data_IF_588012682966
#
_entry.id   IF_588012682966
#
_cell.length_a   1.000
_cell.length_b   1.000
_cell.length_c   1.000
_cell.angle_alpha   90.00
_cell.angle_beta   90.00
_cell.angle_gamma   90.00
#
_symmetry.space_group_name_H-M   'P 1'
#
loop_
_entity.id
_entity.type
_entity.pdbx_description
1 polymer ?
#
# COMPACT_ATOMS: atom_id res chain seq x y z
N UNK A 1 -0.82 -19.62 -1.05
CA UNK A 1 -1.18 -19.25 -2.28
C UNK A 1 0.69 -18.79 -3.22
N UNK A 2 -0.12 -19.36 -4.48
CA UNK A 2 1.23 -19.66 -5.53
C UNK A 2 1.02 -17.96 -6.74
N UNK A 3 1.56 -17.43 -6.91
CA UNK A 3 1.64 -16.39 -8.03
C UNK A 3 1.83 -17.26 -9.06
N UNK A 4 1.00 -17.32 -10.62
CA UNK A 4 1.24 -17.44 -11.62
C UNK A 4 0.93 -16.59 -13.06
N UNK A 5 2.27 -16.34 -13.77
CA UNK A 5 2.04 -15.42 -14.80
C UNK A 5 1.54 -16.19 -15.85
N UNK A 6 0.41 -15.61 -16.92
CA UNK A 6 -0.29 -16.11 -18.08
C UNK A 6 0.66 -16.03 -19.19
N UNK A 7 1.43 -17.18 -19.63
CA UNK A 7 1.74 -17.50 -20.88
C UNK A 7 1.25 -17.69 -22.03
N UNK A 8 1.51 -17.59 -23.05
CA UNK A 8 0.90 -17.75 -24.38
C UNK A 8 0.36 -19.36 -24.60
N UNK A 9 -1.08 -19.26 -24.75
CA UNK A 9 -1.88 -20.26 -25.36
C UNK A 9 -2.14 -21.14 -23.61
N UNK A 10 -2.04 -20.76 -22.74
CA UNK A 10 -2.22 -20.93 -21.38
C UNK A 10 -4.32 -20.89 -21.06
N UNK A 11 -4.29 -21.96 -20.81
CA UNK A 11 -6.27 -22.02 -20.36
C UNK A 11 -6.26 -21.50 -18.70
N UNK A 12 -7.60 -21.53 -18.08
CA UNK A 12 -7.81 -21.28 -16.11
C UNK A 12 -7.89 -23.22 -16.71
N UNK A 13 -8.76 -23.86 -17.44
CA UNK A 13 -8.95 -25.21 -17.33
C UNK A 13 -7.19 -26.07 -16.65
N UNK A 14 -6.21 -25.75 -17.79
CA UNK A 14 -4.70 -25.60 -17.60
C UNK A 14 -4.34 -25.83 -16.85
N UNK A 15 -4.31 -24.21 -16.58
CA UNK A 15 -3.83 -23.81 -15.17
C UNK A 15 -4.09 -24.71 -13.91
N UNK A 16 -5.49 -24.51 -13.60
CA UNK A 16 -6.37 -24.91 -12.67
C UNK A 16 -5.57 -26.95 -12.24
N UNK A 17 -5.33 -27.46 -13.13
CA UNK A 17 -5.09 -28.82 -13.39
C UNK A 17 -3.77 -29.11 -13.16
N UNK A 18 -2.89 -28.16 -13.78
CA UNK A 18 -0.90 -28.15 -13.39
C UNK A 18 -1.45 -27.92 -11.67
N UNK A 19 -2.17 -27.23 -11.21
CA UNK A 19 -1.87 -26.13 -9.99
C UNK A 19 -2.58 -27.93 -8.67
N UNK A 20 -3.67 -28.52 -9.51
CA UNK A 20 -4.47 -29.41 -8.96
C UNK A 20 -5.96 -28.40 -7.95
N UNK A 21 -6.24 -27.43 -8.75
CA UNK A 21 -7.25 -26.77 -7.87
C UNK A 21 -8.49 -26.72 -8.92
N UNK A 22 -9.57 -25.99 -9.06
CA UNK A 22 -10.43 -25.82 -10.07
C UNK A 22 -10.57 -23.89 -10.86
N UNK A 23 -10.67 -24.05 -12.08
CA UNK A 23 -11.43 -23.08 -12.74
C UNK A 23 -12.06 -22.18 -11.82
N UNK A 24 -13.17 -22.08 -11.08
CA UNK A 24 -13.99 -21.63 -10.56
C UNK A 24 -13.47 -20.83 -9.20
N UNK A 25 -12.55 -21.43 -8.37
CA UNK A 25 -11.71 -21.01 -7.42
C UNK A 25 -10.68 -20.00 -7.97
N UNK A 26 -10.19 -20.03 -9.17
CA UNK A 26 -9.49 -19.26 -9.69
C UNK A 26 -9.91 -17.51 -10.04
N UNK A 27 -11.18 -17.94 -10.63
CA UNK A 27 -11.80 -16.84 -11.08
C UNK A 27 -12.14 -16.01 -10.02
N UNK A 28 -13.04 -16.72 -8.81
CA UNK A 28 -13.69 -16.17 -7.41
C UNK A 28 -12.30 -15.38 -6.73
N UNK A 29 -11.06 -15.95 -6.86
CA UNK A 29 -9.73 -15.60 -5.89
C UNK A 29 -9.12 -14.46 -7.20
N UNK A 30 -9.18 -14.63 -8.22
CA UNK A 30 -8.94 -12.81 -8.93
C UNK A 30 -9.90 -12.15 -9.40
N UNK A 31 -11.41 -12.42 -9.08
CA UNK A 31 -12.48 -11.45 -9.66
C UNK A 31 -12.46 -11.56 -10.93
N UNK A 32 -11.80 -12.31 -11.86
CA UNK A 32 -12.03 -12.18 -13.37
C UNK A 32 -13.25 -11.66 -13.92
N UNK A 33 -13.41 -11.18 -14.74
CA UNK A 33 -14.49 -10.27 -15.54
C UNK A 33 -14.44 -10.95 -16.98
N UNK A 34 -13.44 -11.85 -17.40
CA UNK A 34 -13.31 -12.31 -18.65
C UNK A 34 -12.72 -13.72 -19.03
N UNK A 35 -12.80 -14.46 -17.86
CA UNK A 35 -12.21 -15.98 -17.72
C UNK A 35 -12.16 -16.88 -19.16
N UNK A 36 -12.79 -16.11 -19.68
CA UNK A 36 -12.32 -17.02 -21.47
C UNK A 36 -11.03 -15.88 -22.31
N UNK A 37 -10.77 -15.37 -21.37
CA UNK A 37 -9.57 -14.56 -22.44
C UNK A 37 -8.65 -13.49 -21.63
N UNK A 38 -7.64 -14.54 -21.37
CA UNK A 38 -6.39 -14.47 -20.81
C UNK A 38 -5.43 -13.15 -21.32
N UNK A 39 -4.89 -12.49 -20.43
CA UNK A 39 -3.81 -11.95 -20.89
C UNK A 39 -2.42 -11.86 -20.52
N UNK A 40 -1.44 -12.60 -21.97
CA UNK A 40 -0.22 -12.78 -21.73
C UNK A 40 0.45 -11.81 -20.85
N UNK A 41 0.89 -12.26 -19.89
CA UNK A 41 1.96 -11.54 -18.62
C UNK A 41 1.31 -11.23 -17.79
N UNK A 42 -0.60 -11.49 -17.84
CA UNK A 42 -0.99 -11.07 -16.25
C UNK A 42 -0.56 -11.85 -15.08
N UNK A 43 -0.85 -11.37 -13.63
CA UNK A 43 -0.47 -12.27 -12.92
C UNK A 43 -1.83 -12.53 -12.11
N UNK A 44 -1.98 -14.08 -11.54
CA UNK A 44 -2.88 -14.33 -10.83
C UNK A 44 -2.74 -14.84 -9.96
N UNK A 45 -3.61 -14.95 -8.81
CA UNK A 45 -3.09 -15.72 -7.44
C UNK A 45 -3.96 -17.40 -7.50
N UNK A 46 -2.93 -18.27 -7.49
CA UNK A 46 -3.66 -19.61 -7.33
C UNK A 46 -4.33 -20.13 -5.43
N UNK A 47 -5.54 -20.27 -5.43
CA UNK A 47 -5.93 -20.24 -4.07
C UNK A 47 -5.35 -21.68 -3.50
N UNK A 48 -3.92 -22.42 -3.61
CA UNK A 48 -3.64 -23.29 -2.99
C UNK A 48 -3.12 -22.89 -1.45
N UNK A 49 -2.38 -23.78 -1.00
CA UNK A 49 -1.95 -23.99 0.68
C UNK A 49 -1.00 -23.83 0.21
N UNK A 50 0.23 -23.33 0.59
CA UNK A 50 1.66 -23.49 0.29
C UNK A 50 2.16 -22.65 -1.26
N UNK A 51 2.96 -22.80 -2.08
CA UNK A 51 3.18 -23.09 -3.27
C UNK A 51 4.34 -23.94 -3.96
N UNK A 52 4.66 -23.23 -5.15
CA UNK A 52 5.60 -24.34 -5.58
C UNK A 52 6.50 -23.75 -6.25
N UNK A 53 7.94 -24.41 -5.94
CA UNK A 53 9.35 -23.55 -7.11
C UNK A 53 9.43 -24.63 -8.17
N UNK A 54 9.93 -24.06 -9.18
CA UNK A 54 10.86 -24.79 -9.73
C UNK A 54 12.49 -24.46 -9.86
N UNK A 55 13.15 -25.25 -9.88
CA UNK A 55 14.42 -25.43 -9.37
C UNK A 55 15.22 -24.52 -10.78
N UNK A 56 15.86 -23.57 -10.27
CA UNK A 56 16.66 -22.42 -11.54
C UNK A 56 17.91 -23.17 -11.31
N UNK A 57 19.13 -22.24 -12.31
CA UNK A 57 20.63 -23.07 -12.34
C UNK A 57 21.24 -22.59 -11.09
N UNK A 58 21.86 -23.23 -10.82
CA UNK A 58 22.96 -22.65 -9.28
C UNK A 58 21.82 -23.25 -8.01
N UNK A 59 20.55 -23.72 -7.45
CA UNK A 59 19.84 -23.87 -6.85
C UNK A 59 20.80 -24.75 -6.35
N UNK A 60 20.23 -24.77 -4.71
CA UNK A 60 20.28 -26.67 -4.05
C UNK A 60 18.85 -26.32 -3.01
N UNK A 61 19.29 -27.42 -2.48
CA UNK A 61 17.73 -27.70 -1.24
C UNK A 61 18.06 -26.53 0.30
N UNK A 62 19.41 -26.66 0.00
CA UNK A 62 19.90 -25.52 0.74
C UNK A 62 19.62 -24.17 0.60
N UNK A 63 20.02 -23.77 0.07
CA UNK A 63 19.64 -22.59 -0.95
C UNK A 63 17.79 -21.64 -0.87
N UNK A 64 17.20 -23.37 -1.24
CA UNK A 64 15.77 -22.54 -1.85
C UNK A 64 15.49 -22.70 -0.73
N UNK A 65 15.75 -23.95 0.59
CA UNK A 65 14.99 -23.79 2.11
C UNK A 65 15.41 -22.55 2.87
N UNK A 66 16.48 -22.05 2.81
CA UNK A 66 17.46 -20.45 3.35
C UNK A 66 15.89 -19.34 2.45
N UNK A 67 15.68 -19.09 1.45
CA UNK A 67 15.12 -18.46 0.70
C UNK A 67 13.73 -18.48 1.43
N UNK A 68 12.76 -19.70 1.71
CA UNK A 68 12.02 -19.95 1.76
C UNK A 68 11.48 -20.02 3.62
N UNK A 69 12.46 -19.72 4.10
CA UNK A 69 12.61 -19.79 5.84
C UNK A 69 12.38 -21.11 6.51
N UNK A 70 12.43 -21.97 5.36
CA UNK A 70 12.81 -23.56 6.05
C UNK A 70 13.99 -24.45 5.94
N UNK A 71 14.02 -25.33 6.52
CA UNK A 71 15.32 -26.07 6.60
C UNK A 71 15.22 -27.31 5.38
N UNK A 72 16.17 -27.37 5.04
CA UNK A 72 16.39 -28.16 3.81
C UNK A 72 16.43 -29.93 4.03
N UNK A 73 16.26 -29.91 5.03
CA UNK A 73 15.67 -31.53 5.91
C UNK A 73 14.21 -31.86 5.38
N UNK A 74 13.73 -30.71 6.60
CA UNK A 74 11.76 -30.29 5.75
C UNK A 74 11.83 -30.26 4.55
N UNK A 75 12.12 -29.60 3.34
CA UNK A 75 11.74 -29.30 2.45
C UNK A 75 12.18 -30.87 1.67
N UNK A 76 13.19 -31.43 1.74
CA UNK A 76 13.33 -32.63 1.07
C UNK A 76 12.47 -33.71 1.29
N UNK A 77 11.67 -33.54 2.86
CA UNK A 77 10.97 -34.90 3.76
C UNK A 77 9.67 -34.20 2.94
N UNK A 78 9.27 -33.09 3.22
CA UNK A 78 7.72 -32.55 2.45
C UNK A 78 7.82 -33.44 1.03
N UNK A 79 8.44 -32.84 0.01
CA UNK A 79 9.37 -33.46 -1.34
C UNK A 79 9.23 -34.75 -1.83
N UNK A 80 9.51 -35.86 -0.70
CA UNK A 80 9.78 -37.20 -0.47
C UNK A 80 10.58 -36.98 -1.53
N UNK A 81 11.99 -36.62 -1.18
CA UNK A 81 13.41 -36.61 -1.47
C UNK A 81 14.43 -36.53 -0.76
N UNK A 82 15.84 -37.14 -1.26
CA UNK A 82 16.59 -37.76 -0.17
C UNK A 82 17.31 -35.98 -0.41
N UNK A 83 17.97 -35.35 1.37
CA UNK A 83 18.53 -34.11 1.50
C UNK A 83 19.72 -33.60 0.89
N UNK A 84 20.70 -34.85 0.42
CA UNK A 84 21.61 -34.87 -0.77
C UNK A 84 21.21 -35.07 -1.83
N UNK A 85 20.19 -35.15 -2.76
CA UNK A 85 19.72 -35.28 -3.49
C UNK A 85 20.22 -33.83 -5.13
N UNK A 86 20.83 -34.06 -5.78
CA UNK A 86 21.61 -32.77 -6.57
C UNK A 86 20.35 -32.72 -7.45
N UNK A 87 19.27 -31.19 -7.02
CA UNK A 87 18.19 -30.77 -8.06
C UNK A 87 19.00 -30.01 -9.16
N UNK A 88 17.92 -30.56 -10.61
CA UNK A 88 17.91 -31.05 -11.95
C UNK A 88 16.77 -29.30 -12.04
N UNK A 89 17.59 -28.80 -12.86
CA UNK A 89 16.69 -27.30 -13.31
C UNK A 89 15.58 -27.77 -13.61
N UNK A 90 14.39 -26.77 -13.04
CA UNK A 90 13.00 -26.99 -13.55
C UNK A 90 12.04 -28.77 -12.77
N UNK A 91 12.88 -28.72 -11.90
CA UNK A 91 12.28 -29.79 -10.91
C UNK A 91 11.29 -29.20 -10.32
N UNK A 92 10.39 -29.21 -9.92
CA UNK A 92 8.94 -28.83 -9.30
C UNK A 92 9.04 -29.25 -7.73
N UNK A 93 9.21 -28.51 -6.62
CA UNK A 93 9.42 -28.76 -5.25
C UNK A 93 7.81 -28.06 -4.47
N UNK A 94 7.37 -28.76 -4.43
CA UNK A 94 6.60 -27.59 -3.33
C UNK A 94 7.29 -27.33 -1.99
N UNK A 95 6.87 -26.10 -1.98
CA UNK A 95 6.98 -25.20 -0.41
C UNK A 95 5.97 -25.05 0.28
N UNK A 96 5.64 -25.60 1.52
CA UNK A 96 4.68 -25.30 2.68
C UNK A 96 4.57 -23.73 2.55
N UNK A 97 3.15 -23.33 3.47
CA UNK A 97 3.30 -22.17 3.88
C UNK A 97 4.14 -21.67 4.40
N UNK A 98 4.70 -20.17 4.85
CA UNK A 98 5.69 -19.83 5.78
C UNK A 98 4.70 -19.33 7.17
N UNK A 99 5.50 -19.18 7.99
CA UNK A 99 5.31 -18.41 9.27
C UNK A 99 4.85 -17.29 8.31
N UNK A 100 3.53 -16.65 9.17
CA UNK A 100 3.28 -15.48 9.19
C UNK A 100 4.08 -14.49 10.75
N UNK A 101 4.30 -13.57 10.22
CA UNK A 101 4.23 -12.60 11.31
C UNK A 101 3.28 -11.62 11.27
N UNK A 102 3.08 -10.87 12.24
CA UNK A 102 2.16 -9.87 12.68
C UNK A 102 2.56 -8.87 11.58
N UNK A 103 1.67 -8.14 11.04
CA UNK A 103 1.75 -6.52 10.67
C UNK A 103 0.73 -5.88 10.66
N UNK A 104 0.51 -4.67 10.78
CA UNK A 104 -0.72 -3.23 10.91
C UNK A 104 -1.18 -3.07 9.60
N UNK A 105 -1.68 -3.11 8.92
CA UNK A 105 -2.51 -2.74 7.92
C UNK A 105 -3.49 -1.56 7.88
N UNK A 106 -3.00 -0.36 7.30
CA UNK A 106 -3.85 0.85 6.93
C UNK A 106 -4.52 0.70 5.53
N UNK A 107 -5.71 1.30 5.52
CA UNK A 107 -6.22 2.04 4.42
C UNK A 107 -7.11 3.24 4.63
N UNK A 108 -6.55 4.47 3.64
CA UNK A 108 -7.11 5.53 3.29
C UNK A 108 -8.32 5.16 2.48
N UNK A 109 -9.69 5.91 3.46
CA UNK A 109 -11.02 5.78 2.42
C UNK A 109 -11.11 6.97 2.44
N UNK A 110 -11.41 7.00 0.89
CA UNK A 110 -11.42 9.07 0.48
C UNK A 110 -13.27 9.34 0.11
N UNK A 111 -14.37 9.19 0.84
CA UNK A 111 -15.59 9.82 0.01
C UNK A 111 -15.30 11.18 -1.03
N UNK A 112 -16.18 11.31 -2.12
CA UNK A 112 -16.15 12.23 -2.98
C UNK A 112 -17.57 12.73 -3.10
N UNK A 113 -17.87 13.89 -2.90
CA UNK A 113 -18.60 14.77 -2.57
C UNK A 113 -19.30 14.98 -1.02
N UNK A 114 -20.87 14.91 -0.25
CA UNK A 114 -21.45 15.10 0.82
C UNK A 114 -21.45 13.72 1.21
N UNK A 115 -21.17 12.90 0.48
CA UNK A 115 -21.98 11.57 1.26
C UNK A 115 -21.25 10.37 1.14
N UNK A 116 -20.97 9.11 1.74
CA UNK A 116 -20.21 7.64 1.59
C UNK A 116 -21.11 7.41 0.78
N UNK A 117 -20.94 6.74 -0.40
CA UNK A 117 -20.99 5.45 -1.24
C UNK A 117 -21.78 4.29 -0.93
N UNK A 118 -22.35 3.36 -1.45
CA UNK A 118 -22.58 2.12 0.04
C UNK A 118 -21.66 1.44 -1.45
N UNK A 119 -21.60 1.46 -2.38
CA UNK A 119 -20.21 0.83 -3.32
C UNK A 119 -18.87 0.89 -2.11
N UNK A 120 -18.50 1.92 -1.85
CA UNK A 120 -17.21 2.68 -1.01
C UNK A 120 -17.56 1.46 -0.04
N UNK A 121 -18.71 1.82 0.86
CA UNK A 121 -18.66 0.84 2.25
C UNK A 121 -19.00 -0.76 1.88
N UNK A 122 -19.74 -1.22 0.81
CA UNK A 122 -19.13 -2.83 0.01
C UNK A 122 -17.77 -3.14 0.46
N UNK A 123 -16.90 -1.99 -0.57
CA UNK A 123 -15.82 -2.15 -0.76
C UNK A 123 -14.64 -2.54 0.64
N UNK A 124 -14.93 -1.39 2.03
CA UNK A 124 -14.46 -1.16 3.03
C UNK A 124 -14.81 -2.68 3.48
N UNK A 125 -15.92 -3.29 3.64
CA UNK A 125 -16.51 -4.29 4.27
C UNK A 125 -16.05 -5.87 4.11
N UNK A 126 -15.45 -5.96 2.60
CA UNK A 126 -15.21 -6.39 1.77
C UNK A 126 -13.68 -6.52 2.17
N UNK A 127 -13.16 -5.93 2.15
CA UNK A 127 -11.69 -5.58 3.06
C UNK A 127 -10.97 -5.87 4.26
N UNK A 128 -11.95 -5.08 5.21
CA UNK A 128 -11.85 -4.98 6.65
C UNK A 128 -11.45 -5.99 7.34
N UNK A 129 -11.46 -7.56 6.76
CA UNK A 129 -10.76 -8.57 7.66
C UNK A 129 -9.64 -8.41 7.77
N UNK A 130 -8.81 -7.86 6.62
CA UNK A 130 -6.97 -7.49 6.35
C UNK A 130 -7.02 -6.38 7.01
N UNK A 131 -7.75 -5.20 7.37
CA UNK A 131 -6.86 -4.21 7.93
C UNK A 131 -6.76 -4.36 10.07
N UNK A 132 -5.74 -3.65 10.16
CA UNK A 132 -5.85 -3.15 11.47
C UNK A 132 -6.36 -1.24 11.73
N UNK A 133 -6.43 -0.79 10.43
CA UNK A 133 -6.91 0.06 10.45
C UNK A 133 -7.70 1.01 9.27
N UNK A 134 -8.96 1.69 8.73
CA UNK A 134 -9.30 2.09 8.71
C UNK A 134 -9.34 3.76 8.52
N UNK A 135 -8.86 4.42 7.64
CA UNK A 135 -8.79 5.85 7.63
C UNK A 135 -9.44 7.24 6.52
N UNK A 136 -10.63 7.27 7.44
CA UNK A 136 -11.44 8.52 6.61
C UNK A 136 -10.33 9.65 6.22
N UNK A 137 -10.16 9.70 4.60
CA UNK A 137 -9.20 11.34 4.53
C UNK A 137 -10.34 12.02 4.17
N UNK A 138 -10.12 13.70 4.34
CA UNK A 138 -9.76 13.54 5.93
C UNK A 138 -10.55 14.83 6.57
N UNK A 139 -10.04 14.94 8.10
CA UNK A 139 -10.52 16.00 8.54
C UNK A 139 -9.96 16.79 8.41
N UNK A 140 -10.67 18.45 7.78
CA UNK A 140 -9.21 19.11 7.32
C UNK A 140 -9.61 20.44 8.43
N UNK A 141 -8.27 20.70 9.02
CA UNK A 141 -7.70 21.73 10.55
C UNK A 141 -7.82 22.82 9.53
N UNK A 142 -8.61 23.65 10.57
CA UNK A 142 -8.71 25.36 10.51
C UNK A 142 -7.99 26.22 10.98
N UNK A 143 -7.83 27.38 10.97
CA UNK A 143 -6.91 28.76 11.21
C UNK A 143 -7.03 28.94 12.82
N UNK A 144 -8.07 28.53 12.90
CA UNK A 144 -8.90 28.83 14.22
C UNK A 144 -9.06 27.80 15.49
N UNK A 145 -8.91 26.27 14.72
CA UNK A 145 -8.38 25.54 15.49
C UNK A 145 -9.99 24.02 15.07
N UNK A 146 -10.88 24.51 14.62
CA UNK A 146 -11.62 23.76 14.40
C UNK A 146 -11.44 22.85 13.01
N UNK A 147 -12.21 21.97 12.98
CA UNK A 147 -12.25 20.75 11.74
C UNK A 147 -13.54 20.92 10.79
N UNK A 148 -13.47 20.83 9.56
CA UNK A 148 -14.08 20.49 8.79
C UNK A 148 -14.96 19.32 9.00
N UNK A 149 -16.07 19.38 8.64
CA UNK A 149 -17.15 17.55 8.58
C UNK A 149 -16.61 16.92 7.31
N UNK A 150 -16.48 15.65 8.02
CA UNK A 150 -16.33 14.50 6.75
C UNK A 150 -17.27 13.99 6.80
N UNK A 151 -17.82 13.75 5.37
CA UNK A 151 -18.56 12.24 5.25
C UNK A 151 -17.98 11.20 5.61
N UNK A 152 -18.91 10.53 6.94
CA UNK A 152 -18.84 9.63 7.65
C UNK A 152 -19.20 8.91 8.28
N UNK A 153 -20.66 9.06 7.50
CA UNK A 153 -21.66 7.86 7.83
C UNK A 153 -21.71 6.59 7.44
N UNK A 154 -21.70 5.46 8.35
CA UNK A 154 -21.77 4.01 7.85
C UNK A 154 -20.28 3.40 8.09
N UNK A 155 -19.31 4.66 8.20
CA UNK A 155 -17.84 3.80 8.23
C UNK A 155 -17.16 3.41 9.53
N UNK A 156 -17.98 4.28 10.50
CA UNK A 156 -17.44 3.70 11.92
C UNK A 156 -18.13 2.32 12.17
N UNK A 157 -19.32 1.82 11.67
CA UNK A 157 -20.10 1.28 11.51
C UNK A 157 -19.13 -0.33 11.01
N UNK A 158 -18.93 -0.16 9.95
CA UNK A 158 -18.25 -1.16 8.62
C UNK A 158 -17.09 -1.24 9.47
N UNK A 159 -15.74 -0.09 9.78
CA UNK A 159 -14.91 -0.58 10.50
C UNK A 159 -15.59 -1.70 11.89
N UNK A 160 -16.06 -1.03 12.65
CA UNK A 160 -16.10 -2.18 13.93
C UNK A 160 -16.60 -3.50 13.69
N UNK A 161 -17.12 -3.84 12.18
CA UNK A 161 -18.04 -5.10 12.13
C UNK A 161 -16.92 -5.89 11.60
N UNK A 162 -15.41 -4.97 10.85
CA UNK A 162 -14.88 -5.60 10.23
C UNK A 162 -13.57 -6.00 11.32
N UNK A 163 -13.68 -5.49 12.62
CA UNK A 163 -12.67 -5.27 13.73
C UNK A 163 -11.30 -4.79 13.52
N UNK A 164 -12.05 -3.82 12.54
CA UNK A 164 -10.31 -2.79 12.43
C UNK A 164 -11.24 -1.89 13.43
N UNK A 165 -10.11 -0.41 13.64
CA UNK A 165 -10.19 0.35 14.12
C UNK A 165 -10.30 1.94 13.41
N UNK A 166 -10.87 2.96 13.41
CA UNK A 166 -10.38 4.45 12.46
C UNK A 166 -9.29 4.63 13.16
N UNK A 167 -9.03 5.00 11.84
CA UNK A 167 -7.55 6.09 12.42
C UNK A 167 -7.73 7.71 11.51
N UNK A 168 -8.03 8.78 12.48
CA UNK A 168 -8.80 9.52 12.14
C UNK A 168 -7.46 10.60 11.86
N UNK A 169 -7.74 10.94 10.21
CA UNK A 169 -6.93 11.94 9.43
C UNK A 169 -7.27 13.32 9.80
N UNK A 170 -5.98 13.99 10.02
CA UNK A 170 -6.12 15.77 10.41
C UNK A 170 -5.33 16.19 9.71
N UNK A 171 -5.82 16.87 8.48
CA UNK A 171 -4.65 17.73 7.29
C UNK A 171 -4.38 18.95 7.42
N UNK A 172 -3.88 19.17 6.60
CA UNK A 172 -3.31 20.74 6.55
C UNK A 172 -3.89 21.38 4.91
N UNK A 173 -5.18 20.57 4.29
CA UNK A 173 -5.81 21.17 3.10
C UNK A 173 -6.41 22.28 3.69
N UNK A 174 -6.55 23.29 2.34
CA UNK A 174 -7.24 24.46 2.52
C UNK A 174 -7.49 24.66 0.84
N UNK A 175 -8.65 24.44 0.21
CA UNK A 175 -9.37 24.62 -0.79
C UNK A 175 -8.53 23.71 -1.63
N UNK A 176 -8.65 22.32 -1.35
CA UNK A 176 -8.45 21.13 -2.04
C UNK A 176 -7.05 21.30 -2.19
N UNK A 177 -6.06 21.54 -1.57
CA UNK A 177 -4.88 21.71 -1.56
C UNK A 177 -4.23 21.69 0.01
N UNK A 178 -2.79 21.08 0.25
CA UNK A 178 -1.92 21.17 1.28
C UNK A 178 -1.44 22.83 1.32
N UNK A 179 -1.47 23.44 2.20
CA UNK A 179 -1.20 24.89 2.57
C UNK A 179 -0.17 24.81 3.74
N UNK A 180 0.81 25.44 3.46
CA UNK A 180 2.19 25.55 4.41
C UNK A 180 1.80 26.63 5.26
N UNK A 181 0.90 28.35 5.03
CA UNK A 181 0.32 29.39 5.43
C UNK A 181 -0.77 28.62 6.41
N UNK A 182 -1.76 27.73 6.38
CA UNK A 182 -2.47 26.56 7.21
C UNK A 182 -1.67 26.30 8.61
N UNK A 183 -0.30 25.30 8.10
CA UNK A 183 -0.10 24.48 8.76
C UNK A 183 0.77 25.61 9.79
N UNK A 184 1.57 26.58 8.90
CA UNK A 184 2.16 27.66 10.35
C UNK A 184 1.33 28.52 10.40
N UNK A 185 0.37 28.88 11.10
CA UNK A 185 -1.02 29.56 11.50
C UNK A 185 -1.26 28.81 12.76
N UNK A 186 -1.43 26.92 12.46
CA UNK A 186 -1.46 26.11 13.57
C UNK A 186 -0.37 26.27 14.22
N UNK A 187 0.67 26.20 13.92
CA UNK A 187 1.96 25.76 15.05
C UNK A 187 2.70 26.96 15.46
N UNK A 188 2.40 27.93 15.06
CA UNK A 188 2.83 29.73 15.70
C UNK A 188 1.90 29.68 16.87
N UNK A 189 0.67 29.30 17.00
CA UNK A 189 -0.29 29.65 18.31
C UNK A 189 -0.76 28.23 19.17
N UNK A 190 -0.36 28.81 19.96
CA UNK A 190 -0.63 27.67 21.29
C UNK A 190 -1.97 27.39 21.60
N UNK A 191 -2.74 28.61 21.44
CA UNK A 191 -4.04 28.33 21.95
C UNK A 191 -4.98 27.61 20.27
N UNK A 192 -4.45 27.94 19.13
CA UNK A 192 -5.47 27.09 18.37
C UNK A 192 -4.87 25.65 18.17
N UNK A 193 -3.57 25.72 18.69
CA UNK A 193 -3.37 24.07 19.21
C UNK A 193 -4.18 23.42 20.02
N UNK A 194 -4.66 23.92 21.11
CA UNK A 194 -5.42 23.84 22.41
C UNK A 194 -6.24 23.59 22.01
N UNK A 195 -7.24 24.07 21.32
CA UNK A 195 -8.68 24.55 20.14
C UNK A 195 -8.65 22.89 19.36
N UNK A 196 -7.50 22.54 18.25
CA UNK A 196 -7.91 21.88 17.41
C UNK A 196 -7.16 20.46 18.43
N UNK A 197 -6.60 20.35 19.76
CA UNK A 197 -6.59 18.83 19.94
C UNK A 197 -7.81 18.67 20.95
N UNK A 198 -8.33 19.64 21.44
CA UNK A 198 -10.21 19.21 21.81
C UNK A 198 -10.91 18.77 20.99
N UNK A 199 -10.79 19.71 20.12
CA UNK A 199 -12.28 19.66 18.77
C UNK A 199 -11.40 17.50 18.17
N UNK A 200 -10.64 17.68 17.82
CA UNK A 200 -9.81 16.39 17.80
C UNK A 200 -10.61 15.06 18.66
N UNK A 201 -10.46 15.63 19.93
CA UNK A 201 -10.40 14.55 20.89
C UNK A 201 -12.30 14.31 21.18
N UNK A 202 -13.26 15.56 20.56
CA UNK A 202 -14.66 15.14 20.79
C UNK A 202 -14.99 14.69 19.79
N UNK A 203 -14.57 15.05 18.27
CA UNK A 203 -14.81 14.74 17.17
C UNK A 203 -14.65 12.94 17.08
N UNK A 204 -13.46 12.31 17.51
CA UNK A 204 -12.89 10.92 17.88
C UNK A 204 -13.89 10.15 18.77
N UNK A 205 -14.25 11.01 19.67
CA UNK A 205 -14.95 10.32 20.72
C UNK A 205 -16.78 10.48 20.20
N UNK A 206 -16.85 11.13 19.34
CA UNK A 206 -18.22 11.31 18.64
C UNK A 206 -18.52 10.30 17.72
N UNK A 207 -17.61 9.81 16.36
CA UNK A 207 -17.39 8.65 15.76
C UNK A 207 -17.57 7.59 16.42
N UNK A 208 -16.44 7.40 16.83
CA UNK A 208 -16.07 6.32 18.23
C UNK A 208 -15.34 4.97 17.18
N UNK A 209 -14.55 4.14 18.14
CA UNK A 209 -13.81 2.93 16.97
C UNK A 209 -12.98 3.68 16.81
N UNK A 210 -12.36 4.85 17.34
CA UNK A 210 -10.44 5.63 16.78
C UNK A 210 -10.39 5.23 17.60
N UNK A 211 -9.00 4.47 17.33
CA UNK A 211 -7.49 4.02 18.16
C UNK A 211 -6.52 5.08 18.08
N UNK A 212 -6.27 5.66 16.58
CA UNK A 212 -5.07 6.48 16.65
C UNK A 212 -5.73 8.30 15.42
N UNK A 213 -4.99 8.86 16.29
CA UNK A 213 -5.05 10.32 15.22
C UNK A 213 -3.77 10.59 14.53
N UNK A 214 -3.88 10.37 13.84
CA UNK A 214 -2.84 10.43 12.14
C UNK A 214 -2.79 12.07 11.48
N UNK A 215 -1.69 12.80 12.15
CA UNK A 215 -1.44 13.94 11.28
C UNK A 215 -0.71 13.85 10.15
N UNK A 216 -1.17 14.34 9.14
CA UNK A 216 -0.62 14.48 7.34
C UNK A 216 -0.85 15.75 7.44
N UNK A 217 0.18 16.27 7.66
CA UNK A 217 0.65 17.51 7.96
C UNK A 217 1.94 17.97 6.45
N UNK A 218 1.01 18.46 5.25
CA UNK A 218 2.66 18.24 4.45
C UNK A 218 2.55 20.08 3.64
N UNK A 219 3.47 20.18 2.99
CA UNK A 219 4.21 21.29 2.13
C UNK A 219 4.29 22.38 3.65
N UNK A 220 4.42 22.06 4.27
CA UNK A 220 5.28 22.98 5.63
C UNK A 220 6.33 23.54 4.95
N UNK A 221 6.61 25.12 5.44
CA UNK A 221 7.68 25.71 5.46
C UNK A 221 8.67 25.06 5.91
N UNK A 222 10.28 24.65 5.56
CA UNK A 222 11.24 24.24 6.48
C UNK A 222 11.81 25.08 7.26
N UNK A 223 10.94 26.37 7.44
CA UNK A 223 11.38 27.23 9.40
C UNK A 223 10.04 26.32 10.10
N UNK A 224 9.16 26.39 9.93
CA UNK A 224 8.36 25.51 10.81
C UNK A 224 8.63 23.78 11.47
N UNK A 225 10.13 23.52 10.94
CA UNK A 225 10.48 21.73 11.32
C UNK A 225 10.33 21.88 12.99
N UNK A 226 11.01 22.86 13.89
CA UNK A 226 10.87 22.74 15.07
C UNK A 226 9.36 23.04 15.83
N UNK A 227 8.55 23.53 15.33
CA UNK A 227 7.38 24.30 15.53
C UNK A 227 6.24 23.08 15.58
N UNK A 228 6.79 22.27 14.23
CA UNK A 228 6.07 20.89 14.30
C UNK A 228 6.53 19.95 15.08
N UNK A 229 7.78 19.65 15.13
CA UNK A 229 8.19 18.79 16.24
C UNK A 229 7.26 19.33 17.54
N UNK A 230 7.16 20.71 18.03
CA UNK A 230 6.70 21.11 19.52
C UNK A 230 5.63 20.81 19.35
N UNK A 231 4.47 20.69 18.28
CA UNK A 231 3.59 20.65 18.59
C UNK A 231 3.13 19.22 17.92
N UNK A 232 3.87 17.98 17.80
CA UNK A 232 3.51 16.83 17.96
C UNK A 232 3.92 16.39 19.53
N UNK A 233 5.03 16.85 20.02
CA UNK A 233 4.90 16.56 21.77
C UNK A 233 3.75 17.10 22.29
N UNK A 234 3.47 18.30 22.24
CA UNK A 234 2.04 18.41 23.14
C UNK A 234 1.15 17.59 22.23
N UNK A 235 0.74 17.45 21.03
CA UNK A 235 0.06 16.09 20.99
C UNK A 235 -0.17 15.12 21.34
N UNK A 236 0.90 14.34 21.45
CA UNK A 236 1.18 13.15 21.85
C UNK A 236 1.01 13.09 23.51
N UNK A 237 1.34 13.84 24.39
CA UNK A 237 1.01 14.36 25.84
C UNK A 237 0.00 14.23 25.88
N UNK A 238 -0.79 14.57 24.79
CA UNK A 238 -2.45 15.29 25.44
C UNK A 238 -3.01 13.85 25.22
N UNK A 239 -3.16 13.70 23.65
CA UNK A 239 -3.60 12.35 23.08
C UNK A 239 -3.71 10.81 23.63
N UNK A 240 -2.12 11.07 24.21
CA UNK A 240 -2.04 9.48 25.11
C UNK A 240 -2.66 9.93 25.96
N UNK A 241 -2.82 10.50 26.92
CA UNK A 241 -3.84 10.89 27.82
C UNK A 241 -5.28 10.90 28.10
N UNK A 242 -5.41 10.68 26.53
CA UNK A 242 -7.14 10.27 26.19
C UNK A 242 -6.78 9.02 25.63
N UNK A 243 -6.08 8.43 25.84
CA UNK A 243 -6.34 6.87 25.16
C UNK A 243 -5.75 6.38 23.59
N UNK A 244 -5.84 7.47 23.19
CA UNK A 244 -5.19 7.70 21.70
C UNK A 244 -3.84 7.05 21.34
N UNK A 245 -3.60 6.44 20.52
CA UNK A 245 -2.33 6.28 19.70
C UNK A 245 -2.26 7.92 18.68
N UNK A 246 -0.98 8.35 18.12
CA UNK A 246 -0.08 9.49 17.40
C UNK A 246 0.54 8.84 16.14
N UNK A 247 0.04 9.35 15.11
CA UNK A 247 0.89 8.83 14.05
C UNK A 247 1.13 10.52 13.19
N UNK A 248 2.05 9.69 12.12
CA UNK A 248 2.32 11.35 11.00
C UNK A 248 2.39 10.43 9.67
N UNK A 249 2.31 11.08 8.74
CA UNK A 249 2.78 11.06 7.61
C UNK A 249 4.32 11.73 7.44
N UNK A 250 4.98 11.28 6.41
CA UNK A 250 6.03 11.75 6.38
C UNK A 250 6.56 11.43 4.68
N UNK A 251 6.99 12.47 4.11
CA UNK A 251 7.15 12.74 2.83
C UNK A 251 8.38 11.96 2.46
N UNK A 252 8.17 11.10 1.17
CA UNK A 252 9.68 10.00 0.88
C UNK A 252 10.85 10.80 1.11
N UNK A 253 11.64 11.05 1.95
CA UNK A 253 13.35 11.28 2.11
C UNK A 253 14.61 9.75 2.28
N UNK A 254 15.43 10.45 1.46
CA UNK A 254 16.58 9.33 1.27
C UNK A 254 17.82 10.07 2.37
N UNK A 255 17.82 11.18 2.84
CA UNK A 255 18.89 11.84 3.73
C UNK A 255 18.06 12.97 4.64
N UNK A 256 19.06 12.96 5.67
CA UNK A 256 18.26 14.13 6.25
C UNK A 256 18.40 15.73 5.79
N UNK A 257 19.25 15.90 4.97
CA UNK A 257 19.64 17.18 4.08
C UNK A 257 18.70 17.35 3.29
N UNK A 258 18.06 16.46 2.70
CA UNK A 258 17.30 16.55 1.57
C UNK A 258 16.22 18.14 1.09
N UNK A 259 16.49 19.01 0.89
CA UNK A 259 15.91 20.14 0.77
C UNK A 259 14.93 19.86 -0.50
N UNK A 260 13.67 21.19 -0.20
CA UNK A 260 12.16 21.52 -0.79
C UNK A 260 11.22 21.27 0.37
N UNK A 261 10.28 22.30 -0.39
CA UNK A 261 9.17 22.52 0.85
C UNK A 261 8.80 21.25 1.33
N UNK A 262 8.41 20.34 0.42
CA UNK A 262 7.67 18.64 0.64
C UNK A 262 8.66 18.21 1.60
N UNK A 263 10.17 18.81 2.43
CA UNK A 263 10.61 17.58 2.75
C UNK A 263 11.30 17.98 3.92
N UNK A 264 11.50 19.51 4.02
CA UNK A 264 12.29 20.35 4.90
C UNK A 264 11.72 20.42 6.57
N UNK A 265 10.21 20.29 6.43
CA UNK A 265 9.74 20.75 7.62
C UNK A 265 9.41 19.00 8.36
N UNK A 266 9.87 18.05 7.72
CA UNK A 266 9.67 16.89 7.82
C UNK A 266 10.91 16.04 8.68
N UNK A 267 10.95 15.80 9.96
CA UNK A 267 12.43 15.62 10.87
C UNK A 267 11.97 14.33 10.92
N UNK A 268 12.56 13.09 10.48
CA UNK A 268 12.28 11.72 10.51
C UNK A 268 12.85 11.15 11.96
N UNK A 269 13.77 11.61 12.27
CA UNK A 269 14.48 11.35 13.50
C UNK A 269 13.81 12.21 15.13
N UNK A 270 13.04 13.29 15.05
CA UNK A 270 12.20 13.42 15.93
C UNK A 270 10.79 13.03 16.23
N UNK A 271 10.09 12.81 14.78
CA UNK A 271 9.17 12.13 14.38
C UNK A 271 9.20 10.27 15.04
N UNK A 272 9.93 9.87 14.88
CA UNK A 272 10.32 8.45 15.53
C UNK A 272 10.81 8.49 16.76
N UNK A 273 11.38 9.80 17.51
CA UNK A 273 11.19 9.26 18.94
C UNK A 273 9.69 10.05 19.43
N UNK A 274 9.33 10.36 18.86
CA UNK A 274 7.75 11.06 19.32
C UNK A 274 6.71 10.36 19.32
N UNK A 275 6.06 9.77 17.67
CA UNK A 275 5.16 9.46 17.51
C UNK A 275 4.55 7.93 17.89
N UNK A 276 3.98 7.22 17.63
CA UNK A 276 3.88 5.82 17.99
C UNK A 276 4.05 5.27 16.42
N UNK A 277 3.72 5.27 15.44
CA UNK A 277 4.67 5.38 14.64
C UNK A 277 4.12 6.43 13.35
N UNK A 278 5.24 6.07 11.97
CA UNK A 278 4.91 6.99 11.16
C UNK A 278 4.22 6.19 9.73
N UNK A 279 3.92 6.79 8.66
CA UNK A 279 3.56 6.34 7.49
C UNK A 279 4.41 7.30 6.28
N UNK A 280 4.87 6.34 5.83
CA UNK A 280 6.12 6.95 4.64
C UNK A 280 5.12 6.95 3.18
N UNK A 281 5.05 8.04 2.90
CA UNK A 281 4.77 8.05 1.47
C UNK A 281 5.19 7.55 0.29
N UNK A 282 5.77 6.27 0.67
CA UNK A 282 6.79 6.05 -0.62
C UNK A 282 5.85 5.57 -1.61
N UNK A 283 5.38 6.50 -2.31
CA UNK A 283 4.76 6.42 -3.88
C UNK A 283 4.61 7.33 -4.56
N UNK A 284 4.02 7.37 -5.87
CA UNK A 284 4.02 8.94 -6.81
C UNK A 284 5.54 8.96 -7.36
N UNK A 285 6.41 7.95 -7.49
CA UNK A 285 7.27 8.47 -8.26
C UNK A 285 6.91 8.92 -9.73
N UNK A 286 6.26 8.13 -10.50
CA UNK A 286 5.63 8.04 -11.36
C UNK A 286 4.36 8.48 -11.25
N UNK A 287 3.75 9.88 -11.68
CA UNK A 287 2.69 10.69 -10.70
C UNK A 287 1.74 11.08 -11.86
N UNK A 288 0.91 11.13 -11.74
CA UNK A 288 -0.66 11.71 -13.17
C UNK A 288 -0.21 12.80 -13.67
N UNK A 289 0.74 13.94 -12.73
CA UNK A 289 1.21 15.18 -13.85
C UNK A 289 2.93 14.89 -14.19
N UNK A 290 3.26 13.90 -13.71
CA UNK A 290 4.85 13.69 -14.01
C UNK A 290 4.75 12.65 -15.39
N UNK A 291 6.17 12.33 -16.25
CA UNK A 291 6.16 11.26 -16.91
C UNK A 291 5.69 9.96 -16.83
N UNK A 292 5.52 9.09 -17.65
CA UNK A 292 5.16 7.88 -17.86
C UNK A 292 6.24 7.28 -16.92
N UNK A 293 5.99 6.49 -15.17
CA UNK A 293 7.00 5.49 -15.21
C UNK A 293 6.50 4.91 -13.82
N UNK A 294 6.96 4.14 -13.04
CA UNK A 294 6.41 2.80 -12.60
C UNK A 294 6.14 3.82 -11.10
N UNK A 295 4.50 4.07 -10.31
CA UNK A 295 4.25 4.72 -9.20
C UNK A 295 5.08 4.52 -7.80
N UNK A 296 5.33 3.40 -7.65
CA UNK A 296 6.12 3.21 -6.59
C UNK A 296 7.57 2.50 -6.71
N UNK A 297 8.90 2.74 -7.63
CA UNK A 297 9.60 1.53 -7.94
C UNK A 297 10.18 0.63 -6.92
N UNK A 298 10.57 -0.40 -6.65
CA UNK A 298 10.90 -0.59 -5.62
C UNK A 298 12.26 -0.38 -5.01
N UNK A 299 13.23 -0.20 -5.70
CA UNK A 299 14.14 0.43 -5.50
C UNK A 299 14.77 1.75 -4.88
N UNK A 300 13.99 2.36 -5.66
CA UNK A 300 13.67 4.07 -4.47
C UNK A 300 12.69 4.29 -3.29
N UNK A 301 11.96 2.95 -3.54
CA UNK A 301 11.26 2.88 -2.10
C UNK A 301 11.86 2.54 -0.91
N UNK A 302 12.95 0.85 -1.29
CA UNK A 302 14.03 0.80 -0.58
C UNK A 302 15.28 1.91 0.20
N UNK A 303 15.39 2.54 -0.45
CA UNK A 303 16.59 4.22 -0.42
C UNK A 303 15.86 4.80 0.88
N UNK A 304 14.27 5.52 0.64
CA UNK A 304 13.79 5.79 2.05
C UNK A 304 13.64 4.88 2.77
N UNK A 305 13.31 3.95 2.76
CA UNK A 305 12.80 2.81 4.01
C UNK A 305 14.28 2.61 4.41
N UNK A 306 15.82 2.70 4.10
CA UNK A 306 16.73 2.03 4.60
C UNK A 306 17.15 3.92 4.94
N UNK A 307 16.79 5.03 4.94
CA UNK A 307 17.11 6.02 5.63
C UNK A 307 16.15 6.26 6.66
N UNK A 308 15.27 5.92 6.00
CA UNK A 308 13.52 5.86 8.01
C UNK A 308 14.30 4.88 8.97
N UNK A 309 15.31 3.55 8.52
CA UNK A 309 16.24 2.91 9.40
C UNK A 309 17.09 3.73 10.43
N UNK A 310 17.59 4.41 9.52
CA UNK A 310 18.86 5.00 10.47
C UNK A 310 18.19 6.22 11.17
N UNK A 311 16.94 6.74 11.01
CA UNK A 311 16.19 7.92 12.05
C UNK A 311 15.36 7.89 13.07
N UNK A 312 14.87 6.26 12.86
CA UNK A 312 13.68 6.06 13.29
C UNK A 312 13.45 4.41 13.53
N UNK A 313 12.98 3.87 14.68
CA UNK A 313 12.44 2.14 14.66
C UNK A 313 12.21 1.50 14.01
N UNK A 314 12.57 -0.21 13.59
CA UNK A 314 11.79 -0.60 12.27
C UNK A 314 9.62 -0.74 12.49
N UNK A 315 9.95 -1.10 13.85
CA UNK A 315 8.46 -0.95 14.37
C UNK A 315 7.54 -0.24 14.24
N UNK A 316 7.90 1.24 14.08
CA UNK A 316 7.35 2.88 13.95
C UNK A 316 7.10 3.06 12.99
N UNK A 317 7.60 2.05 11.39
CA UNK A 317 7.70 2.17 10.19
C UNK A 317 6.51 1.51 9.34
N UNK A 318 5.59 2.86 9.02
CA UNK A 318 4.34 1.96 7.61
C UNK A 318 4.74 2.45 6.38
N UNK A 319 4.90 1.35 5.71
CA UNK A 319 5.54 1.78 4.44
C UNK A 319 4.22 2.07 3.62
N UNK A 320 3.95 2.91 2.45
CA UNK A 320 2.80 3.44 1.98
C UNK A 320 3.03 2.89 0.57
N UNK A 321 1.81 2.67 0.18
CA UNK A 321 1.46 1.77 -1.26
C UNK A 321 0.30 2.04 -1.70
N UNK A 322 0.54 2.53 -2.97
CA UNK A 322 -0.21 2.93 -3.95
C UNK A 322 -0.81 1.20 -4.08
N UNK A 323 -2.45 1.30 -4.96
CA UNK A 323 -3.71 0.20 -5.20
C UNK A 323 -3.89 0.63 -6.40
N UNK A 324 -3.05 1.58 -7.22
CA UNK A 324 -3.83 1.92 -8.36
C UNK A 324 -2.05 2.40 -9.35
N UNK A 325 -2.25 2.69 -10.81
CA UNK A 325 -1.45 2.66 -11.83
C UNK A 325 -1.91 3.66 -12.32
N UNK A 326 -1.74 4.53 -13.33
CA UNK A 326 -1.58 5.62 -14.32
C UNK A 326 -1.61 4.89 -15.80
N UNK A 327 -2.45 5.36 -16.45
CA UNK A 327 -2.35 5.38 -18.23
C UNK A 327 -2.44 6.44 -18.39
N UNK A 328 -0.86 6.66 -19.14
CA UNK A 328 -0.41 8.09 -20.08
C UNK A 328 -1.06 8.39 -21.23
N UNK A 329 -1.64 9.21 -21.69
CA UNK A 329 -1.55 9.49 -23.55
C UNK A 329 0.11 9.99 -23.49
N UNK A 330 0.58 9.87 -24.73
CA UNK A 330 2.14 10.13 -24.88
C UNK A 330 1.96 10.86 -26.22
N UNK A 331 2.70 11.52 -26.66
CA UNK A 331 3.93 12.02 -25.88
C UNK A 331 3.74 12.59 -24.63
N UNK A 332 4.07 12.43 -23.75
CA UNK A 332 4.36 13.40 -22.68
C UNK A 332 4.84 14.65 -22.45
N UNK A 333 3.74 15.35 -21.97
CA UNK A 333 4.32 16.69 -22.18
C UNK A 333 3.65 17.85 -20.67
N UNK A 334 4.68 18.38 -20.44
CA UNK A 334 4.73 18.73 -18.95
C UNK A 334 4.04 20.15 -18.81
N UNK A 335 3.62 19.91 -17.84
CA UNK A 335 1.60 20.75 -17.37
C UNK A 335 0.85 20.65 -18.81
N UNK A 336 0.79 19.39 -19.24
CA UNK A 336 -0.29 18.96 -19.85
C UNK A 336 -1.40 18.53 -19.58
N UNK A 337 -2.09 17.42 -20.30
CA UNK A 337 -3.37 16.72 -19.42
C UNK A 337 -2.80 15.20 -18.30
N UNK A 338 -3.10 15.38 -17.66
CA UNK A 338 -2.71 14.21 -16.13
C UNK A 338 -2.79 12.37 -16.72
N UNK A 339 -2.32 11.89 -16.31
CA UNK A 339 -2.72 10.92 -16.41
C UNK A 339 -3.70 10.11 -15.91
N UNK A 340 -4.29 9.22 -16.63
CA UNK A 340 -5.62 8.88 -16.00
C UNK A 340 -5.12 7.81 -15.02
N UNK A 341 -5.57 7.79 -13.51
CA UNK A 341 -5.45 6.48 -12.79
C UNK A 341 -6.30 5.45 -12.97
N UNK A 342 -5.73 3.92 -12.72
CA UNK A 342 -6.49 3.08 -12.44
C UNK A 342 -6.30 2.11 -11.91
N UNK A 343 -7.08 1.09 -11.52
CA UNK A 343 -7.08 -0.30 -11.01
C UNK A 343 -6.25 -1.25 -11.53
N UNK A 344 -5.57 -1.94 -11.21
CA UNK A 344 -5.20 -3.30 -11.49
C UNK A 344 -5.95 -3.86 -12.61
N UNK A 345 -7.51 -4.45 -12.37
CA UNK A 345 -8.56 -4.89 -12.87
C UNK A 345 -8.38 -4.22 -14.14
N UNK A 346 -8.91 -2.69 -14.14
CA UNK A 346 -8.52 -1.90 -15.30
C UNK A 346 -7.78 -1.92 -16.03
N UNK A 347 -5.99 -2.01 -15.43
CA UNK A 347 -5.27 -2.30 -16.33
C UNK A 347 -5.27 -3.18 -16.96
N UNK A 348 -6.19 -4.45 -16.87
CA UNK A 348 -5.91 -5.47 -17.15
C UNK A 348 -6.74 -5.51 -18.30
N UNK A 349 -7.67 -5.15 -18.34
CA UNK A 349 -8.87 -4.78 -18.86
C UNK A 349 -8.20 -4.22 -20.27
N UNK A 350 -7.83 -2.93 -20.15
CA UNK A 350 -7.14 -2.16 -21.01
C UNK A 350 -6.12 -3.12 -21.76
N UNK A 351 -5.04 -3.92 -21.06
CA UNK A 351 -4.45 -4.76 -22.11
C UNK A 351 -5.00 -5.81 -22.84
N UNK A 352 -6.37 -6.54 -22.07
CA UNK A 352 -7.14 -7.36 -23.05
C UNK A 352 -7.46 -6.39 -24.41
N UNK A 353 -8.42 -5.53 -24.19
CA UNK A 353 -9.12 -4.62 -25.06
C UNK A 353 -8.30 -4.22 -26.42
N UNK A 354 -6.85 -3.58 -26.12
CA UNK A 354 -5.97 -3.00 -26.79
C UNK A 354 -5.09 -4.73 -27.37
N UNK A 355 -5.37 -5.64 -26.83
CA UNK A 355 -4.41 -6.89 -27.13
C UNK A 355 -2.96 -6.59 -26.83
N UNK A 356 -2.64 -6.14 -25.93
CA UNK A 356 -1.84 -5.64 -25.18
C UNK A 356 -1.03 -6.84 -24.42
N UNK A 357 0.12 -7.47 -24.60
CA UNK A 357 1.20 -7.73 -23.60
C UNK A 357 1.77 -7.10 -22.56
N UNK A 358 1.40 -7.65 -21.27
CA UNK A 358 1.36 -7.47 -19.89
C UNK A 358 3.06 -7.17 -19.29
N UNK A 359 4.38 -6.48 -19.78
CA UNK A 359 5.52 -7.08 -19.53
C UNK A 359 5.90 -6.43 -18.27
N UNK A 360 6.51 -6.95 -17.17
CA UNK A 360 7.16 -6.62 -15.59
C UNK A 360 8.48 -5.72 -15.97
N UNK A 361 8.87 -5.16 -15.03
CA UNK A 361 10.13 -3.97 -15.31
C UNK A 361 10.30 -4.97 -13.85
N UNK A 362 11.64 -6.10 -13.66
CA UNK A 362 12.47 -6.75 -12.35
C UNK A 362 13.37 -5.95 -11.86
N UNK A 363 13.73 -4.30 -11.95
CA UNK A 363 14.10 -3.66 -11.48
C UNK A 363 13.58 -3.19 -10.90
N UNK A 364 12.37 -2.08 -11.73
CA UNK A 364 11.16 -1.23 -10.41
C UNK A 364 10.47 -2.66 -9.73
N UNK A 365 10.32 -3.93 -10.01
CA UNK A 365 9.39 -4.77 -9.60
C UNK A 365 8.07 -4.44 -9.81
N UNK A 366 7.59 -4.17 -11.15
CA UNK A 366 6.20 -3.41 -11.48
C UNK A 366 5.53 -3.87 -13.13
N UNK A 367 4.38 -3.67 -13.10
CA UNK A 367 3.94 -4.42 -14.79
C UNK A 367 3.57 -3.24 -15.59
N UNK A 368 3.92 -3.39 -16.69
CA UNK A 368 3.87 -2.14 -17.70
C UNK A 368 2.85 -2.74 -19.15
N UNK A 369 2.55 -1.69 -19.49
CA UNK A 369 2.45 -2.47 -21.24
C UNK A 369 2.17 -0.84 -22.22
N UNK A 370 2.27 -0.79 -23.55
CA UNK A 370 1.86 -0.12 -24.15
C UNK A 370 0.56 -0.39 -24.99
N UNK A 371 -0.11 0.83 -25.17
CA UNK A 371 -1.20 0.10 -26.34
C UNK A 371 -1.28 1.70 -27.41
N UNK A 372 -2.09 1.57 -28.06
CA UNK A 372 -2.46 2.30 -29.11
C UNK A 372 -4.25 2.48 -29.22
N UNK A 373 -5.01 3.88 -29.09
CA UNK A 373 -6.08 3.40 -28.96
C UNK A 373 -7.28 3.52 -30.04
N UNK A 374 -8.05 4.13 -30.22
CA UNK A 374 -9.00 3.61 -31.58
C UNK A 374 -8.69 5.30 -32.08
N UNK A 375 -8.44 5.80 -31.60
CA UNK A 375 -8.63 7.47 -31.87
C UNK A 375 -6.71 7.90 -32.94
N UNK A 376 -5.59 6.44 -32.12
CA UNK A 376 -4.19 6.50 -33.26
C UNK A 376 -3.57 7.31 -31.93
N UNK A 377 -3.71 7.22 -30.93
CA UNK A 377 -2.77 7.81 -29.54
C UNK A 377 -2.46 6.88 -29.20
N UNK A 378 -0.50 7.03 -28.66
CA UNK A 378 0.01 6.16 -27.88
C UNK A 378 -0.14 6.29 -26.35
N UNK A 379 -0.11 5.10 -25.72
CA UNK A 379 -0.47 4.77 -24.03
C UNK A 379 0.38 4.17 -23.44
N UNK A 380 0.57 4.66 -22.56
CA UNK A 380 1.50 3.82 -21.74
C UNK A 380 1.07 3.37 -20.23
N UNK A 381 1.03 2.26 -19.89
CA UNK A 381 0.27 2.08 -18.68
C UNK A 381 1.09 1.45 -17.70
N UNK A 382 1.38 1.66 -15.85
CA UNK A 382 2.09 1.37 -15.44
C UNK A 382 1.11 0.96 -14.31
N UNK A 383 1.29 -0.22 -13.60
CA UNK A 383 0.26 -0.60 -12.33
C UNK A 383 0.59 -1.24 -11.59
N UNK A 384 -0.14 -2.30 -10.48
CA UNK A 384 0.42 -2.87 -9.51
C UNK A 384 -0.12 -4.31 -9.51
N UNK A 385 0.26 -5.44 -9.09
CA UNK A 385 -0.23 -6.62 -9.66
C UNK A 385 0.15 -7.77 -8.20
N UNK A 386 -0.15 -9.18 -8.14
CA UNK A 386 0.57 -9.90 -7.15
C UNK A 386 2.08 -10.06 -7.54
N UNK A 387 2.64 -9.64 -8.49
CA UNK A 387 4.63 -9.94 -8.24
C UNK A 387 4.74 -8.54 -7.71
N UNK A 388 4.35 -7.36 -7.94
CA UNK A 388 5.09 -6.42 -7.59
C UNK A 388 4.67 -5.96 -6.29
N UNK A 389 3.37 -6.68 -5.32
CA UNK A 389 2.63 -6.73 -4.35
C UNK A 389 3.54 -7.76 -3.39
N UNK A 390 3.67 -8.46 -3.69
CA UNK A 390 4.80 -9.45 -3.05
C UNK A 390 6.18 -9.40 -2.96
N UNK A 391 6.49 -8.72 -3.25
CA UNK A 391 8.33 -8.16 -3.59
C UNK A 391 7.91 -6.94 -2.65
N UNK A 392 6.89 -6.16 -2.38
CA UNK A 392 6.77 -5.06 -1.23
C UNK A 392 6.46 -6.02 -0.01
N UNK A 393 6.13 -6.89 -0.01
CA UNK A 393 5.86 -7.88 1.09
C UNK A 393 7.01 -8.11 1.80
N UNK A 394 7.72 -8.86 0.58
CA UNK A 394 9.27 -9.27 0.95
C UNK A 394 10.42 -8.25 1.42
N UNK A 395 10.31 -7.39 0.98
CA UNK A 395 10.43 -5.86 1.58
C UNK A 395 10.28 -5.77 3.11
N UNK A 396 9.24 -5.43 3.33
CA UNK A 396 8.67 -5.45 4.33
C UNK A 396 9.12 -6.28 5.60
N UNK A 397 9.07 -7.20 5.14
CA UNK A 397 9.69 -8.64 6.06
C UNK A 397 10.82 -8.33 5.94
N UNK A 398 12.06 -8.48 4.88
CA UNK A 398 13.34 -8.18 5.25
C UNK A 398 13.79 -6.81 6.19
N UNK A 399 13.31 -6.11 5.95
CA UNK A 399 13.42 -4.94 6.84
C UNK A 399 12.58 -4.85 8.21
N UNK A 400 12.39 -5.73 8.74
CA UNK A 400 11.24 -5.95 9.76
C UNK A 400 10.42 -5.41 9.85
N UNK A 401 9.83 -4.01 9.38
CA UNK A 401 8.94 -3.30 9.25
C UNK A 401 7.63 -2.87 10.14
N UNK A 402 6.68 -2.07 10.82
CA UNK A 402 5.90 -2.20 11.55
C UNK A 402 4.57 -2.73 10.46
N UNK A 403 4.28 -2.18 9.61
CA UNK A 403 3.28 -2.62 8.55
C UNK A 403 3.49 -2.06 7.04
N UNK A 404 1.98 -1.44 6.30
CA UNK A 404 1.52 -1.38 5.30
C UNK A 404 0.12 -0.39 5.32
N UNK A 405 0.63 0.76 4.58
CA UNK A 405 -0.77 1.84 4.39
C UNK A 405 -0.85 2.14 2.84
N UNK A 406 -2.03 2.17 2.55
CA UNK A 406 -2.80 1.71 1.08
C UNK A 406 -3.27 3.00 1.03
N UNK A 407 -2.86 3.80 -0.20
CA UNK A 407 -3.46 4.87 -0.96
C UNK A 407 -4.39 4.00 -2.22
N UNK A 408 -5.53 4.37 -2.31
CA UNK A 408 -6.50 4.34 -1.29
C UNK A 408 -7.96 3.62 -1.73
N UNK A 409 -9.02 3.06 -0.62
CA UNK A 409 -10.01 2.14 -1.50
C UNK A 409 -10.49 2.95 -2.53
N UNK A 410 -11.63 1.83 -3.40
CA UNK A 410 -11.98 2.41 -4.61
C UNK A 410 -10.91 2.22 -5.67
N UNK A 411 -9.83 1.41 -5.48
CA UNK A 411 -9.01 0.62 -6.88
C UNK A 411 -9.21 -0.79 -6.62
N UNK A 412 -9.63 -1.55 -7.22
CA UNK A 412 -10.30 -3.34 -7.44
C UNK A 412 -8.81 -3.66 -7.51
N UNK A 413 -8.39 -4.58 -6.69
CA UNK A 413 -7.28 -5.45 -6.21
C UNK A 413 -7.47 -6.63 -6.21
N UNK A 414 -8.47 -7.51 -5.76
CA UNK A 414 -8.19 -8.85 -4.88
C UNK A 414 -6.99 -9.41 -4.53
N UNK A 415 -5.94 -9.30 -5.15
CA UNK A 415 -4.79 -10.37 -5.07
C UNK A 415 -4.35 -9.89 -4.07
N UNK A 416 -4.26 -8.02 -3.61
CA UNK A 416 -3.62 -7.45 -2.84
C UNK A 416 -4.09 -8.29 -1.50
N UNK A 417 -5.44 -8.32 -1.54
CA UNK A 417 -5.91 -8.81 0.34
C UNK A 417 -5.72 -10.27 0.36
N UNK A 418 -5.58 -10.64 -0.75
CA UNK A 418 -5.46 -12.55 -0.75
C UNK A 418 -3.91 -12.81 -0.27
N UNK A 419 -3.29 -12.02 -0.75
CA UNK A 419 -1.79 -11.84 -0.24
C UNK A 419 -1.66 -11.32 0.70
N UNK A 420 -2.00 -10.48 1.88
CA UNK A 420 -1.84 -9.99 2.74
C UNK A 420 -2.40 -11.00 3.65
N UNK A 421 -3.58 -11.42 3.72
CA UNK A 421 -4.14 -13.20 4.24
C UNK A 421 -2.92 -14.11 4.24
N UNK A 422 -2.34 -13.66 2.78
CA UNK A 422 -1.19 -15.11 2.96
C UNK A 422 0.00 -14.89 3.97
N UNK A 423 0.50 -13.61 3.59
CA UNK A 423 1.77 -13.23 4.08
C UNK A 423 1.81 -12.86 5.79
N UNK A 424 0.68 -12.27 6.41
CA UNK A 424 0.80 -11.69 7.56
C UNK A 424 -0.52 -12.29 8.74
N UNK A 425 0.03 -12.52 9.74
CA UNK A 425 -1.43 -12.46 10.90
C UNK A 425 -1.49 -10.69 10.85
N UNK A 426 -2.97 -10.13 10.71
CA UNK A 426 -3.36 -8.84 10.65
C UNK A 426 -3.57 -8.41 11.93
N UNK A 427 -3.01 -7.31 12.71
CA UNK A 427 -3.25 -7.35 14.12
C UNK A 427 -4.64 -6.45 14.22
N UNK A 428 -5.89 -6.57 14.93
CA UNK A 428 -6.74 -5.76 14.99
C UNK A 428 -6.67 -5.04 16.46
N UNK A 429 -7.05 -4.13 16.33
CA UNK A 429 -7.43 -3.34 18.01
C UNK A 429 -8.38 -2.37 18.18
#
# INVERSE_FOLDING_TARGET
>A
MQIHVIQPGQSLFGIAQAYNTTAERIIQANQLDEPGNLVVGQAIVIPITGSFYWVQQGDTLYSIAQRFGTSASNLAQINGINVNTPLRVGTRLYIPPMQKRSAEVNIYIEPIGDTVSQELLNEAREVGPFLTYLAPFSYEARRDGSLDPLPIEGIPETAREAGASLMMVVSNLENGQFSGELGRAILQSTAVQEVLLENIVEEARRIGSVSDIHFDFEFLPGDQRQAYNNFLRKAVDYLHGEGFLVSTALAPKTSAEQAGQWYEAHDYRAHGEIVDFSVLMTYEWGYSGGPPMPVSPIPQVEEVLQYALTEMPANKIMMGQNLYGYNWTLPFVQGGQYARAVSPQRAIELARTNNAVIEYDYTAQAPHFNYVDNEGKAHKVWFEDARSIQAKFNLMKRLNLRGISYWKLGFSFPQNWLLIGENFNVVKR
#
